data_IF_371930355477
#
_entry.id   IF_371930355477
#
_cell.length_a   1.000
_cell.length_b   1.000
_cell.length_c   1.000
_cell.angle_alpha   90.00
_cell.angle_beta   90.00
_cell.angle_gamma   90.00
#
_symmetry.space_group_name_H-M   'P 1'
#
loop_
_entity.id
_entity.type
_entity.pdbx_description
1 polymer ?
#
# COMPACT_ATOMS: atom_id res chain seq x y z
N UNK A 1 29.88 5.43 32.17
CA UNK A 1 28.93 4.68 32.16
C UNK A 1 27.81 5.28 31.06
N UNK A 2 27.72 4.66 30.09
CA UNK A 2 26.76 5.37 29.21
C UNK A 2 25.48 4.47 29.27
N UNK A 3 24.06 5.23 30.19
CA UNK A 3 23.14 4.73 30.04
C UNK A 3 22.54 4.15 28.79
N UNK A 4 22.32 2.98 28.27
CA UNK A 4 21.77 2.55 27.36
C UNK A 4 20.52 2.88 27.38
N UNK A 5 20.40 4.36 26.55
CA UNK A 5 18.83 4.40 26.32
C UNK A 5 18.11 3.57 25.41
N UNK A 6 16.85 2.96 26.76
CA UNK A 6 16.07 2.35 26.11
C UNK A 6 15.31 2.74 24.91
N UNK A 7 15.60 2.01 23.73
CA UNK A 7 14.85 2.20 22.85
C UNK A 7 13.29 1.76 23.01
N UNK A 8 12.51 2.37 22.78
CA UNK A 8 11.37 2.25 23.33
C UNK A 8 10.69 2.11 21.61
N UNK A 9 10.80 0.78 21.65
CA UNK A 9 9.83 0.57 19.59
C UNK A 9 8.79 1.44 20.02
N UNK A 10 8.38 2.43 18.94
CA UNK A 10 7.41 3.60 18.18
C UNK A 10 6.27 3.06 18.04
N UNK A 11 4.54 2.90 18.55
CA UNK A 11 3.73 2.06 18.44
C UNK A 11 3.39 2.27 17.15
N UNK A 12 3.45 3.47 16.19
CA UNK A 12 3.22 3.40 14.88
C UNK A 12 4.03 2.28 13.59
N UNK A 13 5.35 1.91 14.33
CA UNK A 13 6.46 0.78 13.34
C UNK A 13 5.88 -0.05 14.06
N UNK A 14 5.32 -0.53 15.35
CA UNK A 14 4.83 -1.90 15.43
C UNK A 14 3.51 -2.18 14.77
N UNK A 15 2.53 -1.50 14.45
CA UNK A 15 1.22 -1.35 13.88
C UNK A 15 1.42 -1.48 12.20
N UNK A 16 2.28 -0.52 11.47
CA UNK A 16 2.81 -1.00 10.52
C UNK A 16 3.41 -1.98 9.93
N UNK A 17 4.01 -2.83 11.07
CA UNK A 17 4.99 -3.89 11.27
C UNK A 17 3.69 -5.23 11.24
N UNK A 18 2.51 -5.01 11.65
CA UNK A 18 1.39 -5.50 11.99
C UNK A 18 0.80 -5.81 11.00
N UNK A 19 0.58 -4.60 10.28
CA UNK A 19 -0.06 -4.28 8.92
C UNK A 19 0.95 -4.89 7.88
N UNK A 20 2.10 -5.06 7.31
CA UNK A 20 3.33 -6.06 6.74
C UNK A 20 2.55 -7.37 6.45
N UNK A 21 2.51 -8.10 8.25
CA UNK A 21 2.74 -9.72 8.40
C UNK A 21 1.27 -9.78 7.93
N UNK A 22 0.16 -9.26 8.49
CA UNK A 22 -1.26 -9.93 8.09
C UNK A 22 -1.15 -9.29 5.93
N UNK A 23 -1.09 -8.65 5.66
CA UNK A 23 -0.81 -8.45 4.01
C UNK A 23 -0.02 -9.59 3.28
N UNK A 24 1.26 -9.90 4.37
CA UNK A 24 1.40 -10.73 3.43
C UNK A 24 1.47 -11.82 3.34
N UNK A 25 0.57 -12.81 5.02
CA UNK A 25 0.05 -13.88 4.91
C UNK A 25 -1.27 -14.07 4.09
N UNK A 26 -1.58 -12.69 3.90
CA UNK A 26 -3.01 -12.92 2.71
C UNK A 26 -2.67 -13.20 1.10
N UNK A 27 -1.40 -11.69 1.08
CA UNK A 27 -0.99 -12.17 -0.35
C UNK A 27 -0.18 -13.59 -0.67
N UNK A 28 0.36 -14.38 0.21
CA UNK A 28 0.64 -15.92 0.63
C UNK A 28 -0.74 -16.56 -0.01
N UNK A 29 -1.81 -16.37 0.44
CA UNK A 29 -2.97 -16.92 0.23
C UNK A 29 -3.28 -16.99 -0.98
N UNK A 30 -3.62 -15.58 -1.53
CA UNK A 30 -3.93 -15.29 -2.75
C UNK A 30 -3.11 -16.17 -3.90
N UNK A 31 -1.51 -16.08 -3.80
CA UNK A 31 -0.93 -16.64 -4.51
C UNK A 31 -1.36 -18.11 -4.79
N UNK A 32 -1.46 -19.03 -3.40
CA UNK A 32 -1.70 -20.36 -3.66
C UNK A 32 -3.23 -20.25 -4.58
N UNK A 33 -3.92 -19.35 -4.45
CA UNK A 33 -5.51 -19.65 -4.93
C UNK A 33 -5.29 -18.59 -6.18
N UNK A 34 -3.68 -18.61 -7.04
CA UNK A 34 -3.40 -18.07 -8.73
C UNK A 34 -3.92 -17.09 -8.82
N UNK A 35 -4.35 -15.87 -7.45
CA UNK A 35 -5.14 -14.56 -7.85
C UNK A 35 -3.64 -13.78 -7.93
N UNK A 36 -2.81 -13.87 -8.64
CA UNK A 36 -1.62 -12.94 -9.17
C UNK A 36 -1.70 -11.70 -8.76
N UNK A 37 -2.85 -10.32 -9.54
CA UNK A 37 -2.44 -9.27 -9.21
C UNK A 37 -2.87 -9.01 -8.05
N UNK A 38 -4.15 -9.58 -7.17
CA UNK A 38 -4.64 -9.55 -5.96
C UNK A 38 -3.22 -9.73 -5.04
N UNK A 39 -2.87 -10.62 -5.30
CA UNK A 39 -1.15 -11.22 -4.25
C UNK A 39 -0.09 -9.75 -4.40
N UNK A 40 0.18 -9.78 -6.12
CA UNK A 40 1.48 -8.52 -6.05
C UNK A 40 0.87 -7.20 -5.36
N UNK A 41 -0.64 -7.02 -5.71
CA UNK A 41 -0.99 -5.30 -4.91
C UNK A 41 -1.30 -5.70 -3.29
N UNK A 42 -1.25 -6.66 -3.19
CA UNK A 42 -1.10 -7.30 -0.98
C UNK A 42 0.49 -7.32 -0.98
N UNK A 43 1.14 -7.84 -1.48
CA UNK A 43 2.42 -8.00 -1.47
C UNK A 43 3.13 -6.68 -1.59
N UNK A 44 3.09 -5.29 -2.38
CA UNK A 44 3.77 -4.09 -2.58
C UNK A 44 3.11 -3.03 -1.76
N UNK A 45 1.84 -3.49 -0.66
CA UNK A 45 1.04 -2.81 0.16
C UNK A 45 2.34 -3.13 1.76
N UNK A 46 2.13 -4.67 1.70
CA UNK A 46 3.06 -5.28 2.61
C UNK A 46 4.54 -4.75 2.48
N UNK A 47 5.05 -4.53 1.73
CA UNK A 47 6.46 -3.84 1.50
C UNK A 47 6.79 -2.22 2.21
N UNK A 48 4.75 -1.63 1.52
CA UNK A 48 4.96 -0.20 1.41
C UNK A 48 4.61 -0.26 3.23
N UNK A 49 4.03 -1.17 4.03
CA UNK A 49 4.13 -1.07 5.62
C UNK A 49 5.10 -1.37 5.97
N UNK A 50 6.20 -2.13 5.90
CA UNK A 50 7.16 -2.84 6.13
C UNK A 50 8.14 -1.45 6.59
N UNK A 51 8.52 -0.69 5.09
CA UNK A 51 9.33 0.37 4.92
C UNK A 51 9.03 1.64 5.97
N UNK A 52 7.50 1.40 6.23
CA UNK A 52 6.82 2.66 7.21
C UNK A 52 6.99 2.26 8.71
N UNK A 53 7.44 0.92 8.89
CA UNK A 53 7.61 0.69 9.94
C UNK A 53 8.89 0.82 10.19
N UNK A 54 9.87 0.54 9.28
CA UNK A 54 11.32 0.91 9.42
C UNK A 54 11.84 2.51 9.13
N UNK A 55 11.29 2.95 8.78
CA UNK A 55 11.40 4.24 8.94
C UNK A 55 11.03 4.65 10.11
N UNK A 56 10.35 5.02 10.49
CA UNK A 56 9.66 5.06 11.86
C UNK A 56 10.34 4.66 12.99
N UNK A 57 10.97 3.47 12.84
CA UNK A 57 12.17 2.87 14.17
C UNK A 57 13.87 3.66 13.28
N UNK A 58 13.90 3.64 12.45
CA UNK A 58 15.84 3.91 12.62
C UNK A 58 15.43 5.27 11.67
N UNK A 59 14.69 5.85 11.05
CA UNK A 59 14.80 6.90 10.01
C UNK A 59 14.35 6.80 8.47
N UNK A 60 14.56 7.46 7.99
CA UNK A 60 14.30 7.84 6.37
C UNK A 60 15.40 7.79 5.49
N UNK A 61 15.76 6.96 5.11
CA UNK A 61 16.72 7.03 3.56
C UNK A 61 16.43 7.11 2.20
N UNK A 62 17.27 7.56 1.32
CA UNK A 62 16.65 7.50 -0.31
C UNK A 62 16.35 5.73 -0.85
N UNK A 63 16.75 4.76 -0.29
CA UNK A 63 16.43 3.35 -0.86
C UNK A 63 14.82 2.93 -0.15
N UNK A 64 14.83 3.36 1.56
CA UNK A 64 13.49 2.88 1.80
C UNK A 64 12.93 3.66 1.49
N UNK A 65 12.65 5.11 0.90
CA UNK A 65 11.66 5.96 0.65
C UNK A 65 11.36 5.35 -0.81
N UNK A 66 12.38 4.70 -1.55
CA UNK A 66 11.92 4.72 -2.82
C UNK A 66 11.02 3.32 -3.31
N UNK A 67 11.37 2.54 -2.51
CA UNK A 67 10.48 1.15 -2.14
C UNK A 67 9.21 1.19 -1.45
N UNK A 68 9.26 2.59 -0.32
CA UNK A 68 8.10 3.06 0.13
C UNK A 68 6.58 3.45 -1.01
N UNK A 69 7.42 4.34 -1.70
CA UNK A 69 7.09 4.84 -2.87
C UNK A 69 6.58 3.74 -4.12
N UNK A 70 7.15 3.15 -4.43
CA UNK A 70 6.70 2.46 -5.63
C UNK A 70 6.07 1.30 -5.02
N UNK A 71 6.06 0.95 -3.77
CA UNK A 71 5.26 -0.24 -3.43
C UNK A 71 3.84 0.07 -3.16
N UNK A 72 3.72 1.53 -1.98
CA UNK A 72 2.81 2.05 -1.54
C UNK A 72 1.72 2.72 -2.69
N UNK A 73 2.60 3.89 -3.41
CA UNK A 73 1.89 4.64 -4.13
C UNK A 73 1.63 4.28 -5.82
N UNK A 74 2.86 3.33 -6.28
CA UNK A 74 2.74 2.91 -7.42
C UNK A 74 1.85 2.11 -7.87
N UNK A 75 2.30 0.37 -7.06
CA UNK A 75 1.94 -0.34 -6.72
C UNK A 75 0.65 -1.05 -6.43
N UNK A 76 0.62 -0.80 -4.83
CA UNK A 76 -0.59 -1.63 -4.28
C UNK A 76 -2.25 -1.19 -5.12
N UNK A 77 -2.54 0.03 -5.30
CA UNK A 77 -3.84 0.04 -5.20
C UNK A 77 -3.97 0.06 -6.99
N UNK A 78 -3.05 0.28 -7.94
CA UNK A 78 -3.29 -0.34 -8.95
C UNK A 78 -3.55 -1.75 -8.99
N UNK A 79 -2.21 -2.52 -8.67
CA UNK A 79 -2.78 -4.04 -8.51
C UNK A 79 -3.80 -4.99 -8.13
N UNK A 80 -4.49 -4.35 -6.84
CA UNK A 80 -5.50 -4.36 -6.42
C UNK A 80 -6.96 -4.38 -7.37
N UNK A 81 -6.51 -3.21 -8.05
CA UNK A 81 -7.79 -2.49 -9.03
C UNK A 81 -7.42 -3.68 -10.03
N UNK A 82 -6.61 -4.11 -10.94
CA UNK A 82 -6.23 -4.67 -12.04
C UNK A 82 -6.99 -6.71 -11.42
N UNK A 83 -6.31 -6.66 -10.33
CA UNK A 83 -7.01 -7.96 -10.19
C UNK A 83 -8.50 -8.05 -9.57
N UNK A 84 -9.07 -6.70 -9.25
CA UNK A 84 -10.71 -6.87 -9.06
C UNK A 84 -11.23 -7.19 -10.46
N UNK A 85 -10.27 -6.06 -11.66
CA UNK A 85 -11.00 -6.24 -13.00
C UNK A 85 -11.10 -7.68 -13.65
N UNK A 86 -9.63 -8.69 -12.88
CA UNK A 86 -9.92 -10.00 -13.49
C UNK A 86 -10.81 -10.57 -12.54
N UNK A 87 -11.16 -10.76 -11.50
CA UNK A 87 -12.40 -11.16 -11.02
C UNK A 87 -14.22 -10.61 -11.68
N UNK A 88 -14.13 -9.59 -12.93
CA UNK A 88 -14.87 -9.21 -13.93
C UNK A 88 -14.75 -10.20 -15.23
N UNK A 89 -13.58 -11.07 -15.20
CA UNK A 89 -13.19 -11.69 -16.15
C UNK A 89 -13.07 -10.31 -17.30
N UNK A 90 -12.00 -9.37 -17.68
CA UNK A 90 -11.27 -8.32 -18.31
C UNK A 90 -10.05 -8.83 -18.87
N UNK A 91 -10.47 -9.39 -20.15
CA UNK A 91 -9.04 -9.90 -20.88
C UNK A 91 -8.05 -9.01 -20.91
N UNK A 92 -8.10 -7.86 -21.03
CA UNK A 92 -7.17 -6.71 -20.87
C UNK A 92 -6.10 -6.29 -19.35
N UNK A 93 -6.97 -6.60 -18.29
CA UNK A 93 -6.53 -6.52 -17.10
C UNK A 93 -5.39 -7.19 -16.68
N UNK A 94 -4.86 -8.42 -17.23
CA UNK A 94 -3.24 -8.74 -16.95
C UNK A 94 -2.37 -8.21 -17.80
N UNK A 95 -2.38 -7.70 -19.11
CA UNK A 95 -1.54 -7.05 -19.41
C UNK A 95 -1.51 -5.57 -19.34
N UNK A 96 -2.25 -5.06 -18.90
CA UNK A 96 -2.64 -3.28 -18.25
C UNK A 96 -1.72 -3.56 -17.00
N UNK A 97 -1.68 -4.78 -16.27
CA UNK A 97 -1.08 -4.54 -14.83
C UNK A 97 0.24 -4.79 -14.88
N UNK A 98 0.91 -5.79 -15.99
CA UNK A 98 1.93 -6.12 -16.47
C UNK A 98 2.58 -4.77 -17.17
N UNK A 99 2.08 -4.39 -18.11
CA UNK A 99 2.62 -2.77 -18.31
C UNK A 99 3.11 -1.85 -17.32
N UNK A 100 1.77 -1.41 -16.37
CA UNK A 100 2.42 -0.86 -15.59
C UNK A 100 2.89 -1.30 -14.58
N UNK A 101 3.32 -2.23 -14.39
CA UNK A 101 4.52 -2.44 -12.92
C UNK A 101 5.77 -2.26 -13.69
N UNK A 102 5.87 -2.66 -15.23
CA UNK A 102 6.63 -2.42 -15.86
C UNK A 102 7.52 -0.89 -15.81
N UNK A 103 6.48 0.10 -16.14
CA UNK A 103 6.73 1.57 -16.26
C UNK A 103 6.80 2.09 -14.45
N UNK A 104 5.78 1.30 -13.60
CA UNK A 104 6.40 1.70 -12.16
C UNK A 104 7.55 1.42 -11.77
N UNK A 105 8.37 0.34 -12.19
CA UNK A 105 9.45 -0.07 -11.57
C UNK A 105 10.81 0.52 -12.33
N UNK A 106 10.23 1.08 -13.72
CA UNK A 106 11.46 1.47 -14.50
C UNK A 106 11.65 2.87 -14.15
N UNK A 107 10.40 3.41 -13.51
CA UNK A 107 10.19 5.13 -13.18
C UNK A 107 11.04 4.94 -12.02
N UNK A 108 10.33 4.14 -11.01
CA UNK A 108 11.71 4.21 -9.85
C UNK A 108 13.24 3.67 -9.24
N UNK A 109 13.29 3.31 -10.94
CA UNK A 109 14.41 3.35 -10.98
C UNK A 109 15.29 4.23 -11.63
N UNK A 110 14.94 5.00 -11.99
CA UNK A 110 15.48 6.35 -12.62
C UNK A 110 15.01 7.77 -11.70
N UNK A 111 14.44 7.00 -10.76
CA UNK A 111 13.96 8.17 -10.13
C UNK A 111 15.21 9.15 -9.30
N UNK A 112 15.00 10.46 -9.27
CA UNK A 112 15.99 11.13 -8.63
C UNK A 112 15.29 11.90 -7.56
N UNK A 113 16.24 11.23 -6.24
CA UNK A 113 15.36 11.94 -4.92
C UNK A 113 16.17 12.71 -4.51
N UNK A 114 15.32 13.93 -3.96
CA UNK A 114 16.21 15.13 -3.77
C UNK A 114 15.74 15.52 -2.30
N UNK A 115 16.99 16.59 -1.76
CA UNK A 115 17.06 16.36 -0.57
C UNK A 115 17.58 15.74 1.01
N UNK A 116 17.45 16.13 1.53
CA UNK A 116 17.86 15.36 3.26
C UNK A 116 16.59 14.97 3.94
N UNK A 117 16.28 13.41 4.09
CA UNK A 117 15.85 13.01 5.28
C UNK A 117 15.99 13.54 6.32
N UNK A 118 15.16 14.01 7.47
CA UNK A 118 15.33 14.59 8.65
C UNK A 118 14.11 13.34 9.82
N UNK A 119 14.56 12.97 10.71
CA UNK A 119 13.46 12.62 11.42
C UNK A 119 13.02 11.18 10.99
N UNK A 120 11.96 10.88 11.89
CA UNK A 120 10.79 9.32 11.71
C UNK A 120 9.91 9.94 11.21
N UNK A 121 9.33 10.59 10.60
CA UNK A 121 8.27 11.31 9.98
C UNK A 121 8.32 10.46 8.39
N UNK A 122 7.43 10.05 7.93
CA UNK A 122 6.92 9.73 6.55
C UNK A 122 7.56 10.68 5.67
N UNK A 123 8.28 10.77 4.98
CA UNK A 123 8.96 11.87 3.96
C UNK A 123 7.70 12.14 3.29
N UNK A 124 7.70 13.52 3.16
CA UNK A 124 6.67 14.21 2.17
C UNK A 124 7.45 13.95 0.34
N UNK A 125 6.37 13.52 -0.50
CA UNK A 125 6.61 13.27 -1.88
C UNK A 125 7.17 14.44 -2.70
N UNK A 126 6.32 15.55 -2.30
CA UNK A 126 6.50 17.00 -3.29
C UNK A 126 8.06 17.37 -2.44
N UNK A 127 8.22 17.20 -1.50
CA UNK A 127 10.01 17.79 -0.94
C UNK A 127 10.88 16.96 -2.07
N UNK A 128 11.00 15.80 -1.97
CA UNK A 128 11.66 14.56 -2.61
C UNK A 128 11.69 14.34 -3.92
N UNK A 129 10.74 14.57 -4.80
CA UNK A 129 10.20 13.76 -6.35
C UNK A 129 9.50 15.11 -6.64
N UNK A 130 10.44 15.08 -8.00
CA UNK A 130 9.55 15.33 -9.40
C UNK A 130 8.20 15.39 -9.51
N UNK A 131 7.36 16.21 -9.97
CA UNK A 131 5.94 16.96 -10.47
C UNK A 131 6.07 15.31 -11.46
N UNK A 132 6.31 14.65 -12.44
CA UNK A 132 6.00 13.44 -13.18
C UNK A 132 5.31 12.36 -11.96
N UNK A 133 6.73 11.57 -11.18
CA UNK A 133 6.47 10.48 -10.69
C UNK A 133 5.21 10.83 -9.80
N UNK A 134 4.87 12.45 -9.30
CA UNK A 134 3.68 12.00 -8.42
C UNK A 134 2.94 12.11 -9.17
N UNK A 135 2.12 12.77 -10.45
CA UNK A 135 1.17 13.03 -10.82
C UNK A 135 1.07 11.34 -11.60
N UNK A 136 1.85 10.52 -12.01
CA UNK A 136 1.62 9.04 -12.01
C UNK A 136 1.16 7.98 -10.60
N UNK A 137 1.47 8.77 -9.89
CA UNK A 137 1.05 7.71 -8.60
C UNK A 137 -0.35 8.42 -8.30
N UNK A 138 -0.62 9.75 -8.27
CA UNK A 138 -2.12 9.66 -7.63
C UNK A 138 -3.13 9.09 -8.92
N UNK A 139 -2.67 9.58 -10.31
CA UNK A 139 -3.85 8.62 -11.50
C UNK A 139 -3.96 7.30 -11.53
N UNK A 140 -2.51 6.86 -11.16
CA UNK A 140 -2.63 5.03 -10.74
C UNK A 140 -3.76 4.80 -9.60
N UNK A 141 -2.98 5.31 -8.46
CA UNK A 141 -4.01 5.66 -7.59
C UNK A 141 -5.34 5.44 -7.45
N UNK A 142 -5.50 6.59 -7.96
CA UNK A 142 -6.92 6.81 -8.15
C UNK A 142 -8.13 6.02 -8.84
N UNK A 143 -7.36 5.37 -10.16
CA UNK A 143 -7.71 4.78 -10.79
C UNK A 143 -7.91 2.75 -10.48
N UNK A 144 -6.71 2.57 -9.46
CA UNK A 144 -6.58 1.77 -9.40
C UNK A 144 -7.74 1.05 -7.67
N UNK A 145 -8.02 2.24 -7.26
CA UNK A 145 -8.97 2.37 -6.11
C UNK A 145 -10.25 2.57 -6.57
N UNK A 146 -10.67 2.99 -7.78
CA UNK A 146 -12.15 3.28 -8.11
C UNK A 146 -12.26 1.80 -8.92
N UNK A 147 -11.39 1.30 -9.56
CA UNK A 147 -11.44 -0.10 -10.26
C UNK A 147 -12.09 -0.87 -8.72
N UNK A 148 -11.67 -0.95 -7.72
CA UNK A 148 -11.68 -2.06 -6.45
C UNK A 148 -12.93 -1.82 -6.14
N UNK A 149 -13.55 -0.24 -5.83
CA UNK A 149 -14.50 0.01 -5.59
C UNK A 149 -15.91 0.10 -6.13
N UNK A 150 -15.79 0.29 -7.91
CA UNK A 150 -16.95 -0.23 -8.82
C UNK A 150 -17.03 -1.23 -8.84
N UNK A 151 -16.12 -2.62 -8.88
CA UNK A 151 -16.27 -3.90 -8.91
C UNK A 151 -17.04 -4.39 -7.50
N UNK A 152 -16.96 -3.87 -6.56
CA UNK A 152 -17.20 -4.24 -4.97
C UNK A 152 -18.60 -3.80 -5.13
N UNK A 153 -18.97 -2.55 -5.79
CA UNK A 153 -20.21 -1.97 -5.62
C UNK A 153 -21.01 -2.89 -7.01
N UNK A 154 -21.03 -3.41 -8.27
CA UNK A 154 -21.65 -3.98 -8.83
C UNK A 154 -21.37 -5.73 -8.58
N UNK A 155 -20.29 -5.89 -7.75
CA UNK A 155 -20.89 -7.23 -7.06
C UNK A 155 -21.39 -7.19 -5.34
N UNK A 156 -21.91 -6.51 -4.93
CA UNK A 156 -22.43 -6.22 -3.75
C UNK A 156 -23.20 -7.23 -3.53
N UNK A 157 -24.51 -7.62 -4.31
CA UNK A 157 -25.19 -8.33 -4.10
C UNK A 157 -25.28 -10.01 -4.07
N UNK A 158 -23.82 -10.31 -4.56
CA UNK A 158 -23.30 -11.57 -5.05
C UNK A 158 -22.70 -11.84 -3.21
N UNK A 159 -21.75 -11.12 -2.94
CA UNK A 159 -20.97 -11.27 -1.59
C UNK A 159 -21.57 -9.99 -0.50
N UNK A 160 -22.39 -9.79 0.16
CA UNK A 160 -22.27 -8.38 0.50
C UNK A 160 -21.48 -8.29 1.52
N UNK A 161 -21.51 -9.04 2.77
CA UNK A 161 -20.63 -9.36 3.99
C UNK A 161 -19.05 -8.71 3.34
N UNK A 162 -18.48 -9.30 2.51
CA UNK A 162 -17.28 -9.47 1.60
C UNK A 162 -17.10 -8.18 1.14
N UNK A 163 -17.92 -7.44 -0.06
CA UNK A 163 -18.16 -6.26 -0.31
C UNK A 163 -17.37 -5.11 0.28
N UNK A 164 -18.94 -5.11 1.18
CA UNK A 164 -18.47 -4.00 2.47
C UNK A 164 -17.16 -3.91 3.29
N UNK A 165 -16.54 -4.97 3.70
CA UNK A 165 -15.51 -5.23 4.56
C UNK A 165 -14.25 -4.74 3.69
N UNK A 166 -14.55 -4.88 2.48
CA UNK A 166 -13.89 -4.29 1.25
C UNK A 166 -13.52 -3.40 0.94
N UNK A 167 -14.92 -2.47 0.70
CA UNK A 167 -15.10 -1.20 1.06
C UNK A 167 -14.60 -0.25 2.35
N UNK A 168 -14.79 -0.94 3.25
CA UNK A 168 -14.58 -0.43 4.70
C UNK A 168 -13.23 -0.50 4.84
N UNK A 169 -12.14 -1.43 3.98
CA UNK A 169 -10.65 -1.25 4.00
C UNK A 169 -10.04 -0.35 3.29
N UNK A 170 -10.83 -0.20 1.86
CA UNK A 170 -10.29 0.63 1.08
C UNK A 170 -10.10 2.18 1.77
N UNK A 171 -11.49 2.36 2.37
CA UNK A 171 -11.68 3.91 3.28
C UNK A 171 -10.79 3.74 4.17
N UNK A 172 -10.47 2.93 4.79
CA UNK A 172 -9.45 3.19 6.27
C UNK A 172 -8.21 3.05 5.41
N UNK A 173 -7.63 2.44 4.31
CA UNK A 173 -6.57 2.81 3.63
C UNK A 173 -6.59 4.24 2.97
N UNK A 174 -7.45 4.61 2.53
CA UNK A 174 -7.32 6.08 2.10
C UNK A 174 -7.36 7.24 3.22
N UNK A 175 -8.03 7.02 4.36
CA UNK A 175 -8.14 7.71 5.64
C UNK A 175 -6.52 8.22 6.17
N UNK A 176 -5.45 6.53 6.20
CA UNK A 176 -4.19 6.24 6.56
C UNK A 176 -3.38 7.45 5.43
N UNK A 177 -3.49 7.39 4.47
CA UNK A 177 -2.94 7.82 3.24
C UNK A 177 -3.24 9.67 3.35
N UNK A 178 -4.57 9.83 4.10
CA UNK A 178 -4.42 11.18 4.02
C UNK A 178 -3.69 11.72 6.04
N UNK A 179 -4.01 10.49 6.59
CA UNK A 179 -3.37 10.94 8.10
C UNK A 179 -1.51 10.92 7.93
N UNK A 180 -1.25 10.49 6.90
CA UNK A 180 0.48 10.20 6.95
C UNK A 180 1.04 11.66 7.22
N UNK A 181 0.79 12.81 7.08
CA UNK A 181 1.27 14.33 7.60
C UNK A 181 0.93 14.55 8.46
N UNK A 182 0.01 14.60 8.89
CA UNK A 182 -0.39 14.95 10.32
C UNK A 182 -0.52 14.05 11.76
N UNK A 183 -0.86 13.01 11.11
CA UNK A 183 -0.93 11.72 12.76
C UNK A 183 -0.17 10.58 12.33
N UNK A 184 1.36 10.56 11.95
CA UNK A 184 1.59 9.05 11.74
C UNK A 184 1.27 7.53 12.56
N UNK A 185 0.78 8.56 13.83
CA UNK A 185 0.45 6.87 14.41
C UNK A 185 -0.91 6.59 14.65
N UNK A 186 -1.51 7.55 13.94
CA UNK A 186 -3.76 7.30 13.55
C UNK A 186 -3.30 6.81 12.01
N UNK A 187 -2.45 6.86 11.17
CA UNK A 187 -2.22 6.68 9.83
C UNK A 187 -1.99 5.10 9.93
N UNK A 188 -0.73 5.06 10.81
CA UNK A 188 -0.71 3.23 10.87
C UNK A 188 -1.52 2.24 11.36
N UNK A 189 -2.61 3.08 12.68
CA UNK A 189 -3.58 2.28 12.53
C UNK A 189 -4.97 1.68 12.14
N UNK A 190 -4.87 3.03 11.05
CA UNK A 190 -5.86 3.07 10.14
C UNK A 190 -5.20 1.97 8.54
N UNK A 191 -3.92 2.27 8.62
CA UNK A 191 -3.29 0.62 7.85
C UNK A 191 -3.38 -0.63 8.37
N UNK A 192 -3.32 -0.85 9.46
CA UNK A 192 -3.60 -2.03 10.30
C UNK A 192 -4.40 -2.38 10.55
N UNK A 193 -5.87 -1.42 10.56
CA UNK A 193 -7.65 -1.92 10.05
C UNK A 193 -7.88 -1.78 8.66
N UNK A 194 -7.05 -1.15 7.51
CA UNK A 194 -7.17 -1.93 6.33
C UNK A 194 -6.51 -3.40 5.96
N UNK A 195 -5.29 -3.79 6.44
CA UNK A 195 -4.99 -4.77 6.38
C UNK A 195 -5.95 -6.04 7.30
N UNK A 196 -6.62 -5.89 8.02
CA UNK A 196 -7.17 -6.88 8.69
C UNK A 196 -8.67 -6.69 8.37
N UNK A 197 -9.54 -5.75 7.48
CA UNK A 197 -10.20 -5.86 7.18
C UNK A 197 -10.27 -6.66 5.35
N UNK A 198 -9.40 -6.17 5.01
CA UNK A 198 -8.84 -7.15 3.79
C UNK A 198 -8.85 -8.36 3.89
N UNK A 199 -8.08 -9.21 4.91
CA UNK A 199 -8.02 -10.31 5.45
C UNK A 199 -9.58 -10.96 6.12
N UNK A 200 -10.18 -10.40 6.29
CA UNK A 200 -11.87 -10.54 7.08
C UNK A 200 -12.42 -10.67 5.63
N UNK A 201 -12.34 -9.95 4.45
CA UNK A 201 -13.22 -9.70 3.10
C UNK A 201 -12.77 -11.19 2.49
N UNK A 202 -11.43 -11.54 2.64
CA UNK A 202 -11.14 -12.35 1.94
C UNK A 202 -11.49 -13.83 2.24
N UNK A 203 -11.45 -13.98 3.80
CA UNK A 203 -11.99 -15.14 4.29
C UNK A 203 -13.23 -15.68 4.42
N UNK A 204 -14.39 -14.44 4.70
CA UNK A 204 -15.75 -15.07 4.44
C UNK A 204 -15.96 -14.89 2.80
#
# INVERSE_FOLDING_TARGET
>A
MAVAAEQTIPVDALLSFAAALVSLRLAGRLLRARRYAWSGGLLAFAAAAAMMAWGSAHGWDAPSFRVYYLAGALLSAPLLGVGSLQLMRRRSAAPIGLLWSGVAIGLVLGLHVHGTFTGSDVPRAQDHLDVLPRVLAILASSLGTAAVVVVAALTLRRRPLGNVLLLAAVGAAAAASALTQTAVAAAAACFALAAALLYAAATI
#
